data_IF_406500673846
#
_entry.id   IF_406500673846
#
_cell.length_a   1.000
_cell.length_b   1.000
_cell.length_c   1.000
_cell.angle_alpha   90.00
_cell.angle_beta   90.00
_cell.angle_gamma   90.00
#
_symmetry.space_group_name_H-M   'P 1'
#
loop_
_entity.id
_entity.type
_entity.pdbx_description
1 polymer ?
#
# COMPACT_ATOMS: atom_id res chain seq x y z
N UNK A 1 27.79 -16.90 12.26
CA UNK A 1 27.47 -15.60 13.10
C UNK A 1 26.54 -14.61 11.71
N UNK A 2 27.35 -14.07 10.91
CA UNK A 2 26.72 -12.64 9.91
C UNK A 2 25.19 -13.53 9.45
N UNK A 3 25.37 -14.68 8.74
CA UNK A 3 24.19 -15.25 7.95
C UNK A 3 22.76 -15.26 8.65
N UNK A 4 22.95 -15.43 10.19
CA UNK A 4 22.02 -15.14 10.89
C UNK A 4 21.57 -13.79 11.47
N UNK A 5 22.56 -12.97 11.44
CA UNK A 5 22.21 -11.76 11.37
C UNK A 5 21.44 -10.86 10.34
N UNK A 6 21.82 -11.32 9.45
CA UNK A 6 21.18 -10.80 8.16
C UNK A 6 19.78 -11.76 7.81
N UNK A 7 19.50 -12.99 8.10
CA UNK A 7 18.03 -13.67 8.14
C UNK A 7 17.23 -12.63 9.08
N UNK A 8 17.72 -12.63 10.66
CA UNK A 8 16.82 -11.73 11.04
C UNK A 8 16.49 -10.26 10.88
N UNK A 9 17.36 -9.72 10.23
CA UNK A 9 17.46 -8.58 9.86
C UNK A 9 16.51 -8.01 8.60
N UNK A 10 16.37 -9.51 8.19
CA UNK A 10 15.55 -9.53 6.90
C UNK A 10 13.74 -9.91 7.21
N UNK A 11 14.04 -10.35 8.42
CA UNK A 11 12.68 -10.89 8.97
C UNK A 11 12.16 -9.64 9.66
N UNK A 12 12.93 -9.07 10.50
CA UNK A 12 12.52 -7.31 10.84
C UNK A 12 12.15 -6.42 9.55
N UNK A 13 12.22 -6.50 8.43
CA UNK A 13 12.20 -5.40 7.21
C UNK A 13 10.89 -6.07 6.33
N UNK A 14 10.32 -7.06 6.76
CA UNK A 14 9.05 -7.70 5.86
C UNK A 14 7.84 -8.13 6.42
N UNK A 15 6.75 -8.06 5.69
CA UNK A 15 5.36 -8.71 6.43
C UNK A 15 6.09 -10.35 6.19
N UNK A 16 5.38 -11.01 6.78
CA UNK A 16 5.53 -12.47 6.91
C UNK A 16 4.53 -13.21 6.21
N UNK A 17 3.58 -12.48 5.93
CA UNK A 17 2.57 -13.09 4.92
C UNK A 17 2.81 -13.02 3.47
N UNK A 18 3.18 -11.55 3.55
CA UNK A 18 2.92 -10.89 1.63
C UNK A 18 4.41 -10.95 1.08
N UNK A 19 5.34 -10.65 2.18
CA UNK A 19 6.53 -10.86 2.03
C UNK A 19 7.17 -9.58 1.49
N UNK A 20 6.47 -8.31 1.35
CA UNK A 20 6.27 -7.00 1.31
C UNK A 20 6.93 -6.47 2.05
N UNK A 21 8.43 -5.04 2.17
CA UNK A 21 8.58 -4.13 3.56
C UNK A 21 6.95 -3.88 4.25
N UNK A 22 7.27 -3.99 5.24
CA UNK A 22 6.59 -3.59 6.77
C UNK A 22 6.40 -2.60 6.91
N UNK A 23 5.72 -1.72 7.76
CA UNK A 23 5.66 -0.37 7.82
C UNK A 23 7.03 0.27 8.19
N UNK A 24 8.14 -0.40 9.27
CA UNK A 24 9.30 0.54 9.54
C UNK A 24 10.01 0.75 8.28
N UNK A 25 10.25 -0.01 6.96
CA UNK A 25 10.55 -0.16 5.93
C UNK A 25 10.31 1.29 5.37
N UNK A 26 8.92 1.07 5.08
CA UNK A 26 8.16 2.09 4.55
C UNK A 26 8.51 3.47 5.03
N UNK A 27 8.13 3.44 5.81
CA UNK A 27 8.84 4.41 7.02
C UNK A 27 10.08 4.94 6.46
N UNK A 28 11.15 4.34 6.10
CA UNK A 28 12.43 4.61 5.68
C UNK A 28 12.82 4.97 4.43
N UNK A 29 12.07 4.76 3.23
CA UNK A 29 11.90 4.32 2.26
C UNK A 29 10.99 6.28 1.99
N UNK A 30 9.43 6.60 2.50
CA UNK A 30 9.09 7.76 2.52
C UNK A 30 10.44 8.44 3.37
N UNK A 31 11.01 8.56 4.23
CA UNK A 31 11.73 9.65 4.49
C UNK A 31 12.70 10.06 4.11
N UNK A 32 13.32 8.69 2.91
CA UNK A 32 14.39 9.14 2.09
C UNK A 32 13.89 10.26 0.75
N UNK A 33 12.53 9.60 0.36
CA UNK A 33 12.14 10.55 -0.64
C UNK A 33 11.38 11.87 -0.33
N UNK A 34 11.33 12.12 0.93
CA UNK A 34 10.90 13.68 1.34
C UNK A 34 12.08 14.08 1.58
N UNK A 35 12.83 13.78 2.26
CA UNK A 35 14.44 14.42 2.02
C UNK A 35 15.02 14.47 1.02
N UNK A 36 14.60 13.85 -0.35
CA UNK A 36 14.96 14.28 -1.84
C UNK A 36 14.27 15.50 -2.47
N UNK A 37 12.99 15.26 -1.62
CA UNK A 37 11.51 16.14 -2.07
C UNK A 37 12.11 17.85 -1.42
N UNK A 38 12.53 17.83 -0.53
CA UNK A 38 13.30 18.89 0.67
C UNK A 38 14.47 19.86 -0.29
N UNK A 39 14.91 19.17 -0.95
CA UNK A 39 16.36 19.48 -1.97
C UNK A 39 15.90 19.72 -3.38
N UNK A 40 14.44 19.37 -3.59
CA UNK A 40 14.24 19.85 -5.12
C UNK A 40 14.10 18.74 -6.30
N UNK A 41 14.61 17.42 -5.56
CA UNK A 41 14.61 16.03 -6.53
C UNK A 41 13.30 15.35 -6.47
N UNK A 42 12.63 15.63 -6.71
CA UNK A 42 11.35 15.04 -7.43
C UNK A 42 10.38 15.21 -5.88
N UNK A 43 8.87 14.98 -6.71
CA UNK A 43 7.89 15.51 -5.31
C UNK A 43 7.25 13.97 -5.49
N UNK A 44 7.26 13.34 -4.41
CA UNK A 44 6.52 11.75 -3.95
C UNK A 44 5.09 12.10 -4.20
N UNK A 45 4.56 10.98 -4.14
CA UNK A 45 3.24 10.45 -3.62
C UNK A 45 3.31 9.44 -2.71
N UNK A 46 2.00 9.38 -1.64
CA UNK A 46 1.82 7.93 -1.35
C UNK A 46 0.32 7.44 -1.35
N UNK A 47 0.11 6.53 -1.81
CA UNK A 47 -1.23 6.07 -1.53
C UNK A 47 -1.31 4.91 -0.67
N UNK A 48 -2.52 5.26 0.29
CA UNK A 48 -3.10 4.17 1.53
C UNK A 48 -4.42 2.91 0.34
N UNK A 49 -3.95 1.78 1.01
CA UNK A 49 -4.71 1.40 0.09
C UNK A 49 -5.22 0.47 1.76
N UNK A 50 -6.92 0.04 1.89
CA UNK A 50 -7.48 -0.32 2.72
C UNK A 50 -8.65 -1.62 2.11
N UNK A 51 -8.49 -2.45 2.99
CA UNK A 51 -9.19 -3.64 2.49
C UNK A 51 -10.51 -3.74 3.32
N UNK A 52 -11.78 -3.64 3.01
CA UNK A 52 -12.72 -3.62 3.48
C UNK A 52 -13.37 -4.92 3.60
N UNK A 53 -13.83 -5.47 4.47
CA UNK A 53 -14.93 -6.34 4.60
C UNK A 53 -14.12 -8.07 4.50
N UNK A 54 -12.75 -7.94 4.98
CA UNK A 54 -11.93 -9.17 4.60
C UNK A 54 -12.12 -9.89 6.06
N UNK A 55 -12.89 -9.50 7.50
CA UNK A 55 -13.04 -10.28 8.50
C UNK A 55 -14.04 -11.17 7.72
N UNK A 56 -14.99 -10.57 6.63
CA UNK A 56 -16.63 -11.45 6.15
C UNK A 56 -16.07 -12.60 5.09
N UNK A 57 -15.14 -12.04 4.75
CA UNK A 57 -13.89 -13.10 3.76
C UNK A 57 -13.91 -14.56 4.89
N UNK A 58 -12.99 -14.25 5.75
CA UNK A 58 -12.93 -15.04 6.92
C UNK A 58 -13.74 -16.00 7.68
N UNK A 59 -14.65 -14.82 7.63
CA UNK A 59 -15.66 -16.11 8.59
C UNK A 59 -16.37 -16.47 7.20
N UNK A 60 -16.99 -16.27 6.00
CA UNK A 60 -16.96 -17.13 5.07
C UNK A 60 -16.29 -18.11 4.54
N UNK A 61 -15.17 -18.11 4.32
CA UNK A 61 -14.68 -18.54 3.06
C UNK A 61 -13.32 -19.63 4.37
N UNK A 62 -13.12 -19.10 5.77
CA UNK A 62 -12.46 -19.19 6.25
C UNK A 62 -11.10 -18.51 6.37
N UNK A 63 -10.35 -18.56 7.30
CA UNK A 63 -8.59 -17.83 7.12
C UNK A 63 -7.55 -18.08 5.99
N UNK A 64 -7.71 -19.35 4.94
CA UNK A 64 -6.71 -19.38 4.29
C UNK A 64 -6.92 -18.75 3.49
N UNK A 65 -8.78 -18.44 3.15
CA UNK A 65 -9.09 -17.37 1.80
C UNK A 65 -8.84 -16.01 2.55
N UNK A 66 -8.86 -15.50 3.34
CA UNK A 66 -8.06 -14.27 3.58
C UNK A 66 -7.10 -13.88 3.52
N UNK A 67 -6.45 -15.30 3.86
CA UNK A 67 -4.81 -14.88 3.36
C UNK A 67 -4.14 -15.09 1.82
N UNK A 68 -5.15 -15.82 1.16
CA UNK A 68 -4.81 -15.85 -0.29
C UNK A 68 -5.19 -14.27 -0.71
N UNK A 69 -6.09 -13.87 -0.22
CA UNK A 69 -6.79 -12.51 -0.85
C UNK A 69 -5.40 -11.44 -0.79
N UNK A 70 -5.30 -11.25 0.91
CA UNK A 70 -3.64 -10.35 1.05
C UNK A 70 -2.73 -11.03 0.17
N UNK A 71 -2.05 -11.38 -0.19
CA UNK A 71 -1.26 -12.24 -1.35
C UNK A 71 -1.74 -12.15 -2.41
N UNK A 72 -2.82 -11.95 -3.04
CA UNK A 72 -3.37 -11.67 -3.97
C UNK A 72 -3.38 -10.17 -4.75
N UNK A 73 -3.75 -9.27 -3.51
CA UNK A 73 -3.95 -7.94 -3.41
C UNK A 73 -2.63 -7.58 -3.10
N UNK A 74 -1.34 -8.11 -2.61
CA UNK A 74 0.14 -7.90 -2.86
C UNK A 74 0.50 -7.97 -3.85
N UNK A 75 0.46 -8.97 -4.67
CA UNK A 75 0.68 -9.15 -5.73
C UNK A 75 0.32 -8.07 -7.15
N UNK A 76 -0.54 -7.73 -6.94
CA UNK A 76 -1.48 -7.01 -7.87
C UNK A 76 -1.15 -5.66 -7.76
N UNK A 77 -1.08 -5.30 -6.29
CA UNK A 77 -0.02 -3.72 -6.23
C UNK A 77 1.22 -3.29 -6.61
N UNK A 78 2.20 -4.73 -6.75
CA UNK A 78 3.32 -4.82 -7.07
C UNK A 78 3.72 -4.78 -8.44
N UNK A 79 2.56 -5.53 -9.27
CA UNK A 79 2.23 -5.48 -10.66
C UNK A 79 1.85 -3.77 -11.43
N UNK A 80 0.94 -3.37 -10.59
CA UNK A 80 0.76 -2.28 -10.84
C UNK A 80 1.53 -1.00 -10.59
N UNK A 81 2.28 -1.08 -9.76
CA UNK A 81 3.37 -0.60 -9.24
C UNK A 81 4.89 -0.71 -10.75
N UNK A 82 5.18 0.72 -10.45
CA UNK A 82 6.33 1.23 -11.58
C UNK A 82 7.75 -0.08 -10.62
N UNK A 83 9.02 0.08 -11.28
CA UNK A 83 10.08 -1.02 -10.34
C UNK A 83 10.65 0.50 -9.07
N UNK A 84 10.77 1.53 -9.87
CA UNK A 84 11.04 2.57 -8.38
C UNK A 84 10.00 2.68 -7.71
N UNK A 85 8.91 2.11 -7.69
CA UNK A 85 7.80 2.32 -6.41
C UNK A 85 8.19 1.57 -5.28
N UNK A 86 7.69 1.91 -4.03
CA UNK A 86 8.03 0.82 -3.13
C UNK A 86 6.22 0.40 -2.85
N UNK A 87 5.83 -0.77 -2.87
CA UNK A 87 4.61 -0.92 -1.90
C UNK A 87 4.67 -2.27 -0.61
N UNK A 88 4.18 -2.02 -0.13
CA UNK A 88 4.66 -2.23 1.64
C UNK A 88 2.99 -2.32 2.23
N UNK A 89 3.39 -3.66 3.11
CA UNK A 89 2.05 -3.99 4.46
C UNK A 89 2.18 -3.54 5.10
N UNK A 90 1.51 -2.19 6.31
CA UNK A 90 1.69 -1.97 7.15
C UNK A 90 0.58 -1.88 7.90
N UNK A 91 -0.70 -2.87 8.20
CA UNK A 91 -1.38 -3.59 9.18
C UNK A 91 -2.15 -4.66 8.72
N UNK A 92 -3.00 -5.20 8.73
CA UNK A 92 -3.79 -6.52 8.84
C UNK A 92 -4.14 -6.35 7.57
N UNK A 93 -4.99 -5.59 7.12
CA UNK A 93 -5.48 -5.31 6.19
C UNK A 93 -5.47 -4.03 4.87
N UNK A 94 -4.11 -3.63 5.22
CA UNK A 94 -3.15 -2.26 5.20
C UNK A 94 -2.27 -1.73 4.49
N UNK A 95 -2.04 -1.36 2.90
CA UNK A 95 -0.79 -1.58 2.13
C UNK A 95 -0.66 -0.11 2.31
N UNK A 96 0.51 0.43 1.44
CA UNK A 96 0.90 1.74 1.52
C UNK A 96 1.89 1.28 -0.03
N UNK A 97 1.65 2.00 -0.83
CA UNK A 97 2.82 2.85 -2.40
C UNK A 97 2.88 3.84 -2.19
N UNK A 98 4.46 3.94 -2.08
CA UNK A 98 5.23 5.02 -2.51
C UNK A 98 5.48 5.09 -3.90
N UNK A 99 5.30 6.56 -4.20
CA UNK A 99 5.46 6.72 -6.04
C UNK A 99 6.29 7.45 -6.03
N UNK A 100 7.50 7.27 -6.63
CA UNK A 100 8.87 7.81 -6.41
C UNK A 100 8.36 8.83 -7.54
N UNK A 101 9.31 9.87 -7.40
CA UNK A 101 9.58 11.09 -8.11
C UNK A 101 7.94 11.30 -8.95
N UNK A 102 6.49 11.26 -8.30
CA UNK A 102 5.53 11.21 -8.96
C UNK A 102 4.27 12.07 -8.18
N UNK A 103 4.08 13.30 -8.27
CA UNK A 103 3.05 13.83 -7.77
C UNK A 103 2.17 14.09 -9.24
N UNK A 104 1.13 15.18 -9.13
CA UNK A 104 0.53 16.07 -9.65
C UNK A 104 -0.72 14.81 -10.51
N UNK A 105 -0.66 14.91 -12.17
CA UNK A 105 -1.14 14.16 -12.51
C UNK A 105 -0.65 12.75 -13.03
N UNK A 106 0.16 12.61 -12.59
CA UNK A 106 0.90 10.98 -12.74
C UNK A 106 0.63 10.21 -11.37
N UNK A 107 0.47 11.30 -10.06
CA UNK A 107 0.08 10.36 -8.92
C UNK A 107 -1.03 9.85 -9.30
N UNK A 108 -2.12 10.82 -10.19
CA UNK A 108 -3.87 10.95 -9.85
C UNK A 108 -4.14 9.22 -11.64
N UNK A 109 -2.93 9.62 -12.01
CA UNK A 109 -2.86 8.30 -13.24
C UNK A 109 -2.34 6.85 -12.60
N UNK A 110 -2.01 7.19 -11.58
CA UNK A 110 -1.26 5.78 -10.98
C UNK A 110 -2.29 5.55 -9.48
N UNK A 111 -2.98 6.05 -9.52
CA UNK A 111 -4.06 5.75 -7.94
C UNK A 111 -4.91 4.73 -9.04
N UNK A 112 -5.29 5.49 -10.16
CA UNK A 112 -6.25 5.10 -11.21
C UNK A 112 -6.23 3.75 -11.64
N UNK A 113 -4.72 3.80 -11.88
CA UNK A 113 -4.41 2.06 -12.10
C UNK A 113 -4.13 1.55 -11.45
N UNK A 114 -4.19 1.53 -9.73
CA UNK A 114 -3.86 0.71 -8.96
C UNK A 114 -5.08 0.67 -8.46
N UNK A 115 -5.93 1.27 -8.51
CA UNK A 115 -7.50 0.84 -8.67
C UNK A 115 -8.49 -0.04 -9.30
N UNK A 116 -7.85 -0.12 -11.17
CA UNK A 116 -8.65 -0.49 -11.95
C UNK A 116 -8.28 -2.16 -11.62
N UNK A 117 -6.58 -2.16 -11.22
CA UNK A 117 -6.04 -2.98 -10.90
C UNK A 117 -6.65 -4.08 -10.33
N UNK A 118 -7.22 -3.09 -8.72
CA UNK A 118 -7.65 -4.16 -7.30
C UNK A 118 -9.37 -4.70 -7.98
N UNK A 119 -9.91 -3.71 -8.43
CA UNK A 119 -11.37 -4.47 -8.94
C UNK A 119 -11.33 -5.34 -9.80
N UNK A 120 -10.54 -5.91 -10.54
CA UNK A 120 -10.18 -7.32 -10.89
C UNK A 120 -10.35 -8.20 -10.30
N UNK A 121 -9.77 -8.11 -8.70
CA UNK A 121 -9.25 -9.26 -7.86
C UNK A 121 -10.31 -9.68 -7.49
N UNK A 122 -11.70 -8.67 -6.69
CA UNK A 122 -12.57 -9.62 -5.64
C UNK A 122 -13.38 -10.21 -6.00
N UNK A 123 -13.75 -10.95 -7.14
CA UNK A 123 -14.52 -11.65 -7.70
C UNK A 123 -14.38 -13.05 -7.31
N UNK A 124 -15.39 -13.70 -6.63
CA UNK A 124 -15.78 -15.21 -6.48
C UNK A 124 -16.04 -16.20 -7.98
N UNK A 125 -15.97 -17.62 -7.87
CA UNK A 125 -16.12 -18.49 -8.98
C UNK A 125 -17.60 -18.45 -9.69
N UNK A 126 -18.81 -17.18 -8.73
CA UNK A 126 -20.16 -16.59 -9.21
C UNK A 126 -20.09 -15.63 -9.74
N UNK A 127 -18.80 -15.05 -9.36
CA UNK A 127 -18.89 -13.43 -10.57
C UNK A 127 -18.87 -12.28 -9.06
N UNK A 128 -19.36 -12.66 -8.12
CA UNK A 128 -19.75 -12.02 -6.72
C UNK A 128 -18.63 -11.21 -6.01
N UNK A 129 -18.69 -10.20 -5.37
CA UNK A 129 -16.91 -9.74 -4.97
C UNK A 129 -16.97 -9.71 -4.18
N UNK A 130 -16.47 -10.36 -3.48
CA UNK A 130 -15.82 -10.83 -1.84
C UNK A 130 -15.48 -10.27 -0.91
N UNK A 131 -14.62 -8.39 -1.62
CA UNK A 131 -14.34 -7.68 -0.68
C UNK A 131 -13.93 -6.69 -1.84
N UNK A 132 -13.98 -5.45 -0.93
CA UNK A 132 -13.74 -3.90 -1.59
C UNK A 132 -12.25 -3.60 -1.14
N UNK A 133 -11.62 -2.53 -1.90
CA UNK A 133 -10.34 -1.68 -1.82
C UNK A 133 -10.89 -0.38 -1.36
N UNK A 134 -10.30 0.49 -0.54
CA UNK A 134 -10.93 2.08 -0.08
C UNK A 134 -9.27 2.68 -0.54
N UNK A 135 -8.87 3.37 -1.40
CA UNK A 135 -7.73 4.21 -1.64
C UNK A 135 -7.86 5.63 -1.51
N UNK A 136 -6.54 5.99 -0.74
CA UNK A 136 -6.52 7.41 -0.62
C UNK A 136 -5.02 7.95 -1.06
N UNK A 137 -4.97 9.24 -1.44
CA UNK A 137 -3.71 9.65 -1.80
C UNK A 137 -3.31 11.33 -1.44
N UNK A 138 -1.98 11.31 -1.00
CA UNK A 138 -1.35 12.46 -0.56
C UNK A 138 -0.19 12.66 -1.62
N UNK A 139 0.10 13.78 -1.71
CA UNK A 139 1.37 14.24 -2.73
C UNK A 139 2.09 15.36 -1.65
N UNK A 140 3.68 14.90 -1.78
CA UNK A 140 4.28 15.88 -0.95
C UNK A 140 4.16 17.65 -0.90
N UNK A 141 4.25 18.36 0.31
CA UNK A 141 3.76 19.37 0.11
C UNK A 141 5.84 20.20 1.01
N UNK A 142 5.68 21.27 0.71
CA UNK A 142 6.87 21.45 1.55
C UNK A 142 6.64 21.42 2.69
N UNK A 143 7.16 21.53 3.39
CA UNK A 143 6.60 21.00 5.47
C UNK A 143 6.16 19.67 5.70
N UNK A 144 5.99 18.89 4.91
CA UNK A 144 5.48 16.96 5.23
C UNK A 144 6.34 16.45 5.82
N UNK A 145 5.84 15.97 7.23
CA UNK A 145 7.05 14.85 7.41
C UNK A 145 6.18 13.77 6.84
N UNK A 146 7.10 12.63 7.39
CA UNK A 146 6.26 10.95 6.85
C UNK A 146 5.20 10.94 7.45
N UNK A 147 5.03 11.20 8.87
CA UNK A 147 3.62 11.52 9.50
C UNK A 147 2.31 11.95 9.11
N UNK A 148 2.47 13.36 8.42
CA UNK A 148 1.71 14.23 8.16
C UNK A 148 1.98 13.65 6.27
N UNK A 149 2.69 13.28 5.77
CA UNK A 149 2.33 12.62 4.14
C UNK A 149 1.18 11.33 4.47
N UNK A 150 1.52 10.40 4.79
CA UNK A 150 0.57 9.05 5.53
C UNK A 150 -0.40 9.85 5.91
N UNK A 151 -0.76 10.59 7.00
CA UNK A 151 -1.91 10.61 7.99
C UNK A 151 -2.79 11.24 6.04
N UNK A 152 -2.25 12.76 5.49
CA UNK A 152 -3.18 12.88 4.46
C UNK A 152 -3.57 11.77 3.57
N UNK A 153 -2.88 10.68 3.00
CA UNK A 153 -3.42 9.77 2.37
C UNK A 153 -4.74 9.09 3.28
N UNK A 154 -4.24 8.51 4.52
CA UNK A 154 -5.25 8.07 5.33
C UNK A 154 -6.66 8.82 5.48
N UNK A 155 -6.37 9.92 5.57
CA UNK A 155 -7.98 10.63 5.75
C UNK A 155 -8.44 10.52 4.30
N UNK A 156 -8.07 10.61 3.23
CA UNK A 156 -8.65 10.28 1.82
C UNK A 156 -9.32 9.45 1.79
N UNK A 157 -8.45 8.08 2.52
CA UNK A 157 -9.36 6.58 2.51
C UNK A 157 -10.56 6.88 3.45
N UNK A 158 -10.73 7.61 4.32
CA UNK A 158 -11.69 7.75 5.08
C UNK A 158 -12.73 8.41 4.69
N UNK A 159 -12.17 9.55 3.89
CA UNK A 159 -13.04 10.07 2.89
C UNK A 159 -14.05 9.52 1.61
N UNK A 160 -13.55 8.58 1.48
CA UNK A 160 -13.83 7.61 0.25
C UNK A 160 -14.98 6.53 1.22
N UNK A 161 -14.68 6.03 2.01
CA UNK A 161 -15.71 5.31 2.88
C UNK A 161 -16.65 5.71 3.51
N UNK A 162 -16.91 7.35 3.86
CA UNK A 162 -17.80 8.05 3.90
C UNK A 162 -18.47 8.14 2.70
N UNK A 163 -18.03 7.51 1.58
CA UNK A 163 -19.29 8.46 0.53
C UNK A 163 -19.99 6.95 0.14
N UNK A 164 -19.93 6.22 0.11
CA UNK A 164 -20.14 4.71 -0.25
C UNK A 164 -21.48 4.73 0.70
#
# INVERSE_FOLDING_TARGET
>A
MRRLAAALGRSAARDGLTGLPNRRSLEKSVASAVARAERGLGTPSVVVVDLDSLQTVNATYGRVAGDAVLRAVASQLCSSARGVDTVARIGGVEFVVLLEHTGGPGATAALARLRDGLQGLGVDGSGERIFNASLGMATYRPGDSVASLISRADADVYAEKASR
#
